data_IF_750901815956
#
_entry.id   IF_750901815956
#
_cell.length_a   1.000
_cell.length_b   1.000
_cell.length_c   1.000
_cell.angle_alpha   90.00
_cell.angle_beta   90.00
_cell.angle_gamma   90.00
#
_symmetry.space_group_name_H-M   'P 1'
#
loop_
_entity.id
_entity.type
_entity.pdbx_description
1 polymer ?
#
# COMPACT_ATOMS: atom_id res chain seq x y z
N UNK A 1 -8.00 -8.43 -25.58
CA UNK A 1 -6.46 -7.65 -25.59
C UNK A 1 -5.22 -8.27 -24.91
N UNK A 2 -3.90 -8.73 -25.98
CA UNK A 2 -2.57 -9.34 -25.29
C UNK A 2 -1.90 -8.17 -24.49
N UNK A 3 -2.21 -8.18 -23.11
CA UNK A 3 -1.64 -7.72 -22.14
C UNK A 3 0.07 -7.46 -21.85
N UNK A 4 0.09 -8.72 -22.50
CA UNK A 4 1.24 -9.30 -21.93
C UNK A 4 2.65 -9.01 -22.58
N UNK A 5 2.66 -8.26 -23.47
CA UNK A 5 4.05 -8.35 -24.36
C UNK A 5 4.74 -6.86 -24.14
N UNK A 6 3.96 -5.82 -23.67
CA UNK A 6 4.58 -4.39 -23.44
C UNK A 6 5.51 -4.46 -22.04
N UNK A 7 4.68 -4.91 -21.07
CA UNK A 7 5.06 -5.07 -19.22
C UNK A 7 5.48 -5.80 -18.72
N UNK A 8 6.05 -6.81 -19.26
CA UNK A 8 7.05 -8.46 -18.82
C UNK A 8 7.86 -8.04 -17.78
N UNK A 9 9.01 -6.65 -17.99
CA UNK A 9 9.69 -6.34 -17.43
C UNK A 9 9.38 -6.01 -16.54
N UNK A 10 8.34 -5.58 -15.69
CA UNK A 10 7.62 -4.97 -13.74
C UNK A 10 7.82 -6.58 -13.38
N UNK A 11 7.07 -7.44 -13.76
CA UNK A 11 6.72 -8.88 -13.36
C UNK A 11 8.00 -9.85 -13.23
N UNK A 12 9.26 -9.22 -14.14
CA UNK A 12 10.66 -9.85 -13.67
C UNK A 12 11.21 -9.04 -12.69
N UNK A 13 11.13 -7.99 -12.39
CA UNK A 13 12.00 -6.92 -11.42
C UNK A 13 11.27 -7.22 -9.74
N UNK A 14 10.12 -7.46 -9.73
CA UNK A 14 9.39 -8.07 -8.83
C UNK A 14 9.93 -9.19 -7.99
N UNK A 15 9.77 -10.12 -8.99
CA UNK A 15 10.42 -10.93 -8.65
C UNK A 15 12.05 -11.16 -8.34
N UNK A 16 12.62 -10.41 -8.78
CA UNK A 16 14.48 -10.20 -8.69
C UNK A 16 14.02 -9.39 -7.10
N UNK A 17 13.21 -8.46 -6.69
CA UNK A 17 13.43 -8.12 -5.27
C UNK A 17 12.80 -9.21 -4.50
N UNK A 18 11.60 -10.05 -4.88
CA UNK A 18 11.38 -10.78 -3.99
C UNK A 18 12.45 -11.68 -3.43
N UNK A 19 13.35 -12.02 -4.84
CA UNK A 19 14.15 -13.37 -4.50
C UNK A 19 15.37 -12.63 -3.18
N UNK A 20 15.80 -10.99 -3.71
CA UNK A 20 16.42 -10.37 -2.91
C UNK A 20 15.80 -10.28 -0.95
N UNK A 21 14.63 -10.30 -1.23
CA UNK A 21 14.20 -9.95 0.10
C UNK A 21 13.91 -11.34 0.76
N UNK A 22 13.88 -12.54 0.23
CA UNK A 22 13.78 -13.77 0.90
C UNK A 22 15.11 -14.54 0.99
N UNK A 23 16.19 -14.23 0.26
CA UNK A 23 17.32 -14.84 0.57
C UNK A 23 18.45 -13.62 0.74
N UNK A 24 18.27 -12.94 0.50
CA UNK A 24 19.11 -11.68 0.83
C UNK A 24 19.52 -11.32 2.01
N UNK A 25 20.76 -11.06 2.74
CA UNK A 25 21.27 -10.76 3.87
C UNK A 25 21.12 -9.69 4.71
N UNK A 26 19.59 -9.26 4.64
CA UNK A 26 19.13 -8.24 4.95
C UNK A 26 17.74 -8.73 5.77
N UNK A 27 17.58 -9.52 6.26
CA UNK A 27 16.47 -9.90 7.05
C UNK A 27 16.87 -10.95 8.48
N UNK A 28 16.86 -9.57 9.23
CA UNK A 28 16.69 -10.28 10.83
C UNK A 28 16.09 -12.01 11.00
N UNK A 29 16.21 -12.89 11.09
CA UNK A 29 14.71 -14.10 11.18
C UNK A 29 13.89 -13.77 12.72
N UNK A 30 13.47 -14.42 12.26
CA UNK A 30 12.00 -13.98 13.58
C UNK A 30 12.50 -15.34 14.77
N UNK A 31 13.53 -16.62 14.32
CA UNK A 31 14.21 -17.44 15.07
C UNK A 31 15.18 -17.31 15.88
N UNK A 32 15.70 -16.32 15.13
CA UNK A 32 16.91 -15.71 16.11
C UNK A 32 16.49 -15.35 17.36
N UNK A 33 15.03 -14.16 17.24
CA UNK A 33 14.41 -13.65 18.88
C UNK A 33 13.65 -14.63 19.74
N UNK A 34 13.67 -15.90 19.15
CA UNK A 34 13.10 -16.61 19.91
C UNK A 34 13.68 -17.68 20.68
N UNK A 35 13.36 -18.27 21.84
CA UNK A 35 14.05 -19.56 22.38
C UNK A 35 13.54 -20.70 21.65
N UNK A 36 14.39 -21.76 22.08
CA UNK A 36 14.41 -22.95 21.23
C UNK A 36 13.32 -23.95 21.16
N UNK A 37 12.93 -24.06 22.59
CA UNK A 37 11.71 -24.15 23.26
C UNK A 37 9.96 -23.82 22.64
N UNK A 38 10.55 -22.64 22.07
CA UNK A 38 9.26 -22.28 21.15
C UNK A 38 9.38 -22.11 19.67
N UNK A 39 10.19 -22.96 19.26
CA UNK A 39 10.53 -23.10 17.87
C UNK A 39 9.86 -24.64 17.76
N UNK A 40 9.61 -24.22 16.37
CA UNK A 40 9.21 -25.92 15.52
C UNK A 40 10.08 -26.06 14.78
N UNK A 41 10.41 -27.39 14.13
CA UNK A 41 11.14 -27.61 12.76
C UNK A 41 10.09 -27.15 11.74
N UNK A 42 10.83 -26.37 10.23
CA UNK A 42 10.47 -25.68 9.38
C UNK A 42 9.14 -27.27 8.45
N UNK A 43 10.14 -28.48 8.50
CA UNK A 43 9.24 -29.53 7.98
C UNK A 43 9.41 -30.67 9.29
N UNK A 44 8.35 -31.27 9.42
CA UNK A 44 6.76 -31.21 8.61
C UNK A 44 5.36 -30.33 8.83
N UNK A 45 5.96 -29.59 10.43
CA UNK A 45 4.72 -28.93 11.19
C UNK A 45 4.53 -27.15 10.36
N UNK A 46 5.59 -26.54 9.87
CA UNK A 46 5.55 -25.20 8.96
C UNK A 46 5.04 -25.48 7.42
N UNK A 47 5.57 -26.37 6.94
CA UNK A 47 5.23 -27.14 5.40
C UNK A 47 3.89 -27.17 4.96
N UNK A 48 3.54 -28.03 5.86
CA UNK A 48 1.66 -28.44 5.33
C UNK A 48 0.76 -27.62 5.38
N UNK A 49 0.68 -26.62 6.52
CA UNK A 49 -0.36 -25.36 6.38
C UNK A 49 -0.27 -24.64 4.97
N UNK A 50 0.80 -24.56 4.28
CA UNK A 50 0.89 -23.48 3.17
C UNK A 50 0.50 -24.12 1.80
N UNK A 51 0.44 -25.47 1.24
CA UNK A 51 -0.44 -25.97 0.46
C UNK A 51 -1.85 -25.80 0.95
N UNK A 52 -2.05 -26.07 2.19
CA UNK A 52 -3.30 -25.89 2.16
C UNK A 52 -4.37 -24.39 2.06
N UNK A 53 -3.33 -23.41 2.39
CA UNK A 53 -3.61 -22.19 2.45
C UNK A 53 -3.58 -21.42 1.10
N UNK A 54 -2.91 -21.93 0.39
CA UNK A 54 -2.41 -21.85 -1.08
C UNK A 54 -4.04 -22.26 -2.07
N UNK A 55 -4.49 -23.37 -1.82
CA UNK A 55 -5.67 -23.84 -2.00
C UNK A 55 -6.69 -23.65 -1.80
N UNK A 56 -6.86 -23.17 -0.49
CA UNK A 56 -7.84 -21.89 0.01
C UNK A 56 -8.11 -20.41 -0.87
N UNK A 57 -6.68 -19.91 -0.96
CA UNK A 57 -6.87 -18.42 -2.03
C UNK A 57 -7.20 -19.49 -3.23
N UNK A 58 -6.24 -20.48 -4.12
CA UNK A 58 -6.46 -20.36 -5.39
C UNK A 58 -8.27 -20.87 -5.42
N UNK A 59 -9.12 -21.28 -4.30
CA UNK A 59 -10.46 -21.71 -4.61
C UNK A 59 -11.17 -20.26 -4.62
N UNK A 60 -10.50 -19.51 -3.30
CA UNK A 60 -11.45 -18.36 -3.50
C UNK A 60 -11.04 -17.13 -4.27
N UNK A 61 -10.21 -17.01 -5.21
CA UNK A 61 -9.67 -16.36 -6.44
C UNK A 61 -10.80 -17.40 -7.84
N UNK A 62 -10.81 -18.34 -7.52
CA UNK A 62 -11.40 -19.20 -8.89
C UNK A 62 -13.30 -18.55 -8.42
N UNK A 63 -13.60 -18.72 -7.11
CA UNK A 63 -14.97 -18.28 -7.08
C UNK A 63 -15.23 -16.85 -7.75
N UNK A 64 -14.01 -15.96 -6.86
CA UNK A 64 -14.70 -15.00 -7.03
C UNK A 64 -14.38 -14.55 -8.66
N UNK A 65 -13.21 -14.92 -9.33
CA UNK A 65 -13.67 -15.01 -10.88
C UNK A 65 -14.83 -15.22 -11.67
N UNK A 66 -15.91 -16.35 -11.27
CA UNK A 66 -16.96 -16.89 -11.60
C UNK A 66 -18.06 -16.12 -11.25
N UNK A 67 -18.37 -15.73 -10.37
CA UNK A 67 -18.89 -14.68 -9.91
C UNK A 67 -18.66 -13.16 -10.36
N UNK A 68 -17.66 -12.83 -10.40
CA UNK A 68 -17.04 -11.45 -10.87
C UNK A 68 -16.95 -11.01 -11.99
N UNK A 69 -17.08 -12.02 -12.88
CA UNK A 69 -16.84 -11.88 -14.24
C UNK A 69 -17.29 -10.56 -15.10
N UNK A 70 -18.65 -10.33 -14.92
CA UNK A 70 -19.29 -9.27 -15.19
C UNK A 70 -18.78 -7.74 -14.55
N UNK A 71 -18.52 -7.60 -13.48
CA UNK A 71 -17.73 -6.75 -13.20
C UNK A 71 -15.98 -6.56 -13.30
N UNK A 72 -15.50 -7.43 -14.38
CA UNK A 72 -14.10 -7.74 -14.44
C UNK A 72 -14.06 -7.59 -16.15
N UNK A 73 -14.96 -7.19 -16.67
CA UNK A 73 -15.19 -7.02 -18.35
C UNK A 73 -14.65 -5.63 -18.77
N UNK A 74 -13.61 -5.27 -19.52
CA UNK A 74 -13.24 -4.54 -20.32
C UNK A 74 -14.23 -3.62 -20.78
N UNK A 75 -14.38 -2.13 -20.22
CA UNK A 75 -15.67 -1.15 -20.56
C UNK A 75 -15.27 -1.20 -22.26
N UNK A 76 -15.71 0.01 -22.38
CA UNK A 76 -16.35 0.66 -23.88
C UNK A 76 -14.66 0.98 -24.33
N UNK A 77 -14.40 0.23 -25.60
CA UNK A 77 -13.01 0.88 -26.11
C UNK A 77 -13.00 2.23 -25.80
N UNK A 78 -11.27 2.75 -25.68
CA UNK A 78 -11.12 4.08 -25.19
C UNK A 78 -11.14 5.17 -26.39
N UNK A 79 -12.43 5.87 -26.35
CA UNK A 79 -12.69 7.05 -27.74
C UNK A 79 -11.07 7.90 -27.01
N UNK A 80 -10.64 8.93 -27.43
CA UNK A 80 -10.13 10.26 -27.24
C UNK A 80 -11.22 11.25 -27.20
N UNK A 81 -12.34 10.70 -28.05
CA UNK A 81 -12.91 12.43 -28.05
C UNK A 81 -14.55 12.40 -26.85
N UNK A 82 -14.47 10.90 -25.92
CA UNK A 82 -15.15 10.96 -25.21
C UNK A 82 -14.82 11.62 -23.93
N UNK A 83 -15.52 12.79 -23.35
CA UNK A 83 -15.24 13.13 -21.70
C UNK A 83 -15.90 11.93 -20.99
N UNK A 84 -15.34 11.03 -20.47
CA UNK A 84 -15.72 10.11 -19.27
C UNK A 84 -14.96 10.64 -18.31
N UNK A 85 -14.83 10.65 -17.62
CA UNK A 85 -14.18 10.87 -15.95
C UNK A 85 -13.99 9.15 -15.88
N UNK A 86 -12.53 8.41 -15.78
CA UNK A 86 -12.46 6.86 -15.87
C UNK A 86 -11.77 7.19 -14.26
N UNK A 87 -12.91 6.40 -13.69
CA UNK A 87 -12.30 6.06 -11.88
C UNK A 87 -11.30 4.96 -12.02
N UNK A 88 -10.16 5.00 -11.43
CA UNK A 88 -9.61 3.83 -11.21
C UNK A 88 -9.84 2.62 -10.74
N UNK A 89 -9.02 1.58 -10.46
CA UNK A 89 -8.89 0.21 -9.94
C UNK A 89 -9.20 0.65 -8.07
N UNK A 90 -9.83 0.11 -7.45
CA UNK A 90 -10.14 0.22 -5.91
C UNK A 90 -8.98 0.34 -4.91
N UNK A 91 -7.70 -0.07 -5.40
CA UNK A 91 -6.51 -0.04 -4.40
C UNK A 91 -5.68 1.45 -4.94
N UNK A 92 -6.49 2.39 -5.84
CA UNK A 92 -5.78 3.46 -6.41
C UNK A 92 -6.83 4.92 -5.96
N UNK A 93 -7.87 4.25 -5.33
CA UNK A 93 -8.74 5.05 -5.04
C UNK A 93 -8.62 6.77 -4.70
N UNK A 94 -7.89 5.97 -3.12
CA UNK A 94 -7.22 6.75 -1.83
C UNK A 94 -6.50 8.35 -2.81
N UNK A 95 -4.92 7.74 -3.70
CA UNK A 95 -4.71 8.73 -4.83
C UNK A 95 -5.39 9.38 -5.39
N UNK A 96 -6.58 8.85 -5.65
CA UNK A 96 -7.17 9.35 -6.94
C UNK A 96 -7.81 10.79 -6.23
N UNK A 97 -8.30 10.35 -5.08
CA UNK A 97 -9.18 11.05 -3.86
C UNK A 97 -8.60 12.44 -3.89
N UNK A 98 -7.18 11.74 -3.59
CA UNK A 98 -6.15 12.68 -3.04
C UNK A 98 -5.72 13.40 -3.86
N UNK A 99 -5.58 13.54 -5.10
CA UNK A 99 -5.58 13.98 -6.41
C UNK A 99 -6.29 15.82 -6.40
N UNK A 100 -7.51 15.37 -6.00
CA UNK A 100 -8.52 16.33 -6.06
C UNK A 100 -8.36 17.14 -4.86
N UNK A 101 -7.92 16.83 -4.12
CA UNK A 101 -7.73 17.89 -2.47
C UNK A 101 -7.24 19.00 -2.71
N UNK A 102 -6.00 18.92 -3.36
CA UNK A 102 -5.03 20.40 -3.22
C UNK A 102 -4.20 20.53 -4.74
N UNK A 103 -3.02 21.80 -5.10
CA UNK A 103 -2.69 22.10 -5.72
C UNK A 103 -2.01 20.50 -6.53
N UNK A 104 -2.65 20.65 -8.02
CA UNK A 104 -1.91 19.31 -8.11
C UNK A 104 -0.58 18.81 -8.66
N UNK A 105 0.57 19.48 -8.59
CA UNK A 105 1.62 19.55 -8.40
C UNK A 105 1.87 18.39 -6.99
N UNK A 106 1.31 19.09 -5.82
CA UNK A 106 2.05 18.25 -4.26
C UNK A 106 0.89 17.72 -4.28
N UNK A 107 -0.25 16.92 -4.50
CA UNK A 107 -0.81 16.12 -4.42
C UNK A 107 -0.65 14.79 -5.21
N UNK A 108 -0.13 14.78 -6.76
CA UNK A 108 -0.22 13.71 -7.47
C UNK A 108 1.70 13.36 -7.76
N UNK A 109 2.40 14.66 -7.47
CA UNK A 109 3.49 13.66 -7.57
C UNK A 109 4.41 14.50 -6.27
N UNK A 110 4.40 15.36 -5.50
CA UNK A 110 5.74 15.56 -4.66
C UNK A 110 5.24 14.95 -3.10
N UNK A 111 3.88 14.66 -2.72
CA UNK A 111 3.84 14.24 -2.11
C UNK A 111 3.93 12.46 -1.56
N UNK A 112 2.67 11.87 -3.19
CA UNK A 112 3.36 10.39 -3.19
C UNK A 112 4.62 9.69 -3.34
N UNK A 113 5.80 10.43 -4.20
CA UNK A 113 7.22 10.48 -4.66
C UNK A 113 7.80 10.87 -2.64
N UNK A 114 7.71 11.57 -2.01
CA UNK A 114 7.96 12.05 -0.93
C UNK A 114 7.75 10.94 0.20
N UNK A 115 6.68 10.13 0.13
CA UNK A 115 5.99 9.23 1.09
C UNK A 115 6.52 8.03 0.97
N UNK A 116 7.26 7.56 -0.51
CA UNK A 116 7.45 6.46 -1.29
C UNK A 116 9.32 6.17 -0.63
N UNK A 117 9.46 8.01 -0.92
CA UNK A 117 11.43 7.80 -0.39
C UNK A 117 11.34 7.84 1.35
N UNK A 118 10.24 8.25 1.79
CA UNK A 118 10.28 8.51 3.49
C UNK A 118 10.32 7.19 3.85
N UNK A 119 9.36 6.05 2.99
CA UNK A 119 9.08 4.64 3.58
C UNK A 119 10.19 3.83 2.73
N UNK A 120 11.74 4.13 2.20
CA UNK A 120 12.08 3.13 1.66
C UNK A 120 14.02 3.69 2.63
N UNK A 121 13.83 5.30 3.15
CA UNK A 121 14.78 5.59 3.45
C UNK A 121 14.45 5.73 5.54
N UNK A 122 12.94 5.38 5.64
CA UNK A 122 12.68 4.89 7.19
C UNK A 122 13.24 3.91 7.82
N UNK A 123 14.42 2.81 7.60
CA UNK A 123 15.14 2.40 8.42
C UNK A 123 16.48 3.21 9.08
N UNK A 124 16.97 3.94 8.10
CA UNK A 124 17.83 4.96 8.42
C UNK A 124 17.28 6.10 8.80
N UNK A 125 16.14 7.00 8.97
CA UNK A 125 15.40 7.49 9.52
C UNK A 125 15.62 7.19 11.32
N UNK A 126 15.26 5.55 11.44
CA UNK A 126 14.89 5.35 12.89
C UNK A 126 16.11 5.69 13.62
N UNK A 127 17.31 4.66 12.71
CA UNK A 127 18.49 4.09 13.41
C UNK A 127 19.51 5.45 13.39
N UNK A 128 19.63 6.23 13.01
CA UNK A 128 20.70 7.30 12.62
C UNK A 128 19.92 8.82 12.60
N UNK A 129 19.44 8.95 12.15
CA UNK A 129 18.48 10.68 11.81
C UNK A 129 17.72 10.67 13.40
N UNK A 130 17.19 9.83 13.47
CA UNK A 130 16.13 10.02 14.42
C UNK A 130 16.75 10.26 15.77
N UNK A 131 17.31 9.59 16.67
CA UNK A 131 18.30 9.48 18.20
C UNK A 131 19.58 11.06 17.62
N UNK A 132 19.66 11.81 16.59
CA UNK A 132 20.17 12.69 16.53
C UNK A 132 18.94 13.93 16.32
N UNK A 133 17.72 14.01 15.82
CA UNK A 133 17.24 14.46 15.98
C UNK A 133 16.40 14.68 17.51
N UNK A 134 16.14 13.79 17.76
CA UNK A 134 15.64 13.30 19.48
C UNK A 134 16.56 14.09 20.74
N UNK A 135 17.82 14.18 20.78
CA UNK A 135 18.52 14.85 21.51
C UNK A 135 18.86 16.54 20.89
N UNK A 136 18.53 16.71 19.60
CA UNK A 136 18.44 18.03 19.66
C UNK A 136 17.02 18.95 19.89
N UNK A 137 16.21 18.18 20.36
CA UNK A 137 14.62 18.54 20.08
C UNK A 137 14.56 18.38 21.82
N UNK A 138 15.09 18.06 22.57
CA UNK A 138 15.32 17.39 24.15
C UNK A 138 14.33 16.29 24.06
N UNK A 139 14.19 15.40 23.59
CA UNK A 139 13.46 14.09 23.53
C UNK A 139 13.91 13.24 24.46
N UNK A 140 13.42 12.38 25.08
CA UNK A 140 13.62 11.26 25.85
C UNK A 140 14.12 10.44 24.86
N UNK A 141 13.11 10.09 24.04
CA UNK A 141 13.15 9.12 22.93
C UNK A 141 13.41 9.32 21.67
N UNK A 142 13.77 8.68 20.58
CA UNK A 142 12.92 8.93 19.44
C UNK A 142 11.65 7.95 19.32
N UNK A 143 10.68 8.81 18.35
CA UNK A 143 9.37 8.41 18.22
C UNK A 143 9.65 7.20 17.07
N UNK A 144 9.44 5.55 17.83
CA UNK A 144 9.16 4.27 16.23
C UNK A 144 8.22 4.01 16.49
N UNK A 145 7.41 3.43 15.66
CA UNK A 145 6.29 3.42 15.33
C UNK A 145 5.43 2.16 16.56
N UNK A 146 6.71 0.96 17.16
CA UNK A 146 6.16 0.62 17.82
C UNK A 146 6.59 0.47 19.81
N UNK A 147 7.13 1.84 19.86
CA UNK A 147 7.53 2.49 21.18
C UNK A 147 7.16 3.75 21.59
N UNK A 148 6.48 4.62 20.59
CA UNK A 148 5.73 5.71 21.06
C UNK A 148 4.73 6.25 20.62
N UNK A 149 3.64 6.13 21.70
CA UNK A 149 2.44 6.29 21.24
C UNK A 149 2.52 7.62 19.50
N UNK A 150 2.79 8.89 19.80
CA UNK A 150 2.40 9.66 18.75
C UNK A 150 2.77 9.11 17.36
N UNK A 151 4.09 8.33 17.02
CA UNK A 151 3.74 7.27 16.13
C UNK A 151 3.22 6.59 15.45
N UNK A 152 2.67 5.71 16.07
CA UNK A 152 1.43 5.16 16.66
C UNK A 152 0.34 5.65 15.81
N UNK A 153 0.19 7.00 16.42
CA UNK A 153 -1.14 7.39 16.15
C UNK A 153 -0.92 8.33 14.88
N UNK A 154 0.22 8.38 14.33
CA UNK A 154 0.60 9.20 12.92
C UNK A 154 -0.02 8.10 12.15
N UNK A 155 0.39 6.83 12.11
CA UNK A 155 0.18 5.84 11.79
C UNK A 155 -0.98 5.36 11.04
N UNK A 156 -1.70 4.95 12.35
CA UNK A 156 -3.09 4.92 12.41
C UNK A 156 -4.01 5.91 11.60
N UNK A 157 -3.66 7.14 11.87
CA UNK A 157 -4.16 8.57 11.30
C UNK A 157 -4.12 8.24 9.93
N UNK A 158 -2.81 7.88 9.15
CA UNK A 158 -2.77 7.94 7.71
C UNK A 158 -3.06 6.81 7.49
N UNK A 159 -3.50 5.49 8.03
CA UNK A 159 -4.54 4.49 7.32
C UNK A 159 -5.81 4.67 7.79
N UNK A 160 -6.28 5.57 8.06
CA UNK A 160 -8.03 6.35 8.69
C UNK A 160 -7.89 7.24 7.46
N UNK A 161 -6.68 8.21 7.00
CA UNK A 161 -7.30 9.39 5.81
C UNK A 161 -7.01 8.10 4.82
N UNK A 162 -6.17 6.99 4.58
CA UNK A 162 -6.31 6.68 3.16
C UNK A 162 -7.43 5.51 3.17
N UNK A 163 -7.98 4.82 4.19
CA UNK A 163 -9.69 4.74 4.42
C UNK A 163 -10.53 5.01 3.84
N UNK A 164 -10.55 6.47 4.87
CA UNK A 164 -11.49 7.78 4.45
C UNK A 164 -11.56 7.99 3.14
N UNK A 165 -10.50 8.44 2.45
CA UNK A 165 -10.36 8.26 0.88
C UNK A 165 -11.10 7.89 0.00
N UNK A 166 -10.91 6.41 0.22
CA UNK A 166 -11.12 5.06 -0.39
C UNK A 166 -12.71 5.04 -0.76
N UNK A 167 -12.89 5.07 0.91
CA UNK A 167 -14.75 4.93 0.97
C UNK A 167 -15.40 5.95 0.73
N UNK A 168 -14.83 7.15 0.45
CA UNK A 168 -15.36 8.22 0.12
C UNK A 168 -15.81 8.05 -1.79
N UNK A 169 -14.40 7.74 -1.86
CA UNK A 169 -14.58 7.66 -3.59
C UNK A 169 -15.88 5.84 -4.24
N UNK A 170 -15.31 5.09 -3.22
CA UNK A 170 -16.28 4.01 -3.28
C UNK A 170 -17.70 4.39 -3.21
N UNK A 171 -18.18 4.50 -1.75
CA UNK A 171 -19.31 4.47 -1.53
C UNK A 171 -20.31 5.79 -2.05
N UNK A 172 -19.26 6.95 -2.07
CA UNK A 172 -19.92 8.59 -1.66
C UNK A 172 -19.49 9.40 -2.78
N UNK A 173 -19.90 8.76 -4.57
CA UNK A 173 -19.13 9.63 -5.58
C UNK A 173 -20.09 11.01 -5.74
N UNK A 174 -21.04 10.74 -5.25
CA UNK A 174 -21.82 12.02 -5.64
C UNK A 174 -22.05 13.17 -4.76
N UNK A 175 -21.09 13.02 -2.98
CA UNK A 175 -20.88 13.33 -2.43
C UNK A 175 -19.93 14.10 -2.22
N UNK A 176 -20.15 15.69 -2.44
CA UNK A 176 -19.54 16.75 -2.76
C UNK A 176 -19.17 17.63 -1.50
N UNK A 177 -18.07 18.14 -1.25
CA UNK A 177 -17.42 18.72 0.03
C UNK A 177 -16.81 19.77 -0.13
N UNK A 178 -17.25 20.80 0.19
CA UNK A 178 -16.78 22.39 -0.06
C UNK A 178 -15.42 22.29 0.51
N UNK A 179 -14.69 22.68 -0.36
CA UNK A 179 -13.01 22.62 -0.49
C UNK A 179 -12.02 23.61 -0.19
N UNK A 180 -11.21 24.63 0.29
CA UNK A 180 -10.79 25.68 0.51
C UNK A 180 -9.71 26.41 -1.10
N UNK A 181 -9.28 25.11 -1.59
CA UNK A 181 -8.34 25.03 -2.60
C UNK A 181 -8.84 25.41 -4.09
N UNK A 182 -9.90 24.01 -4.62
CA UNK A 182 -10.12 23.78 -5.48
C UNK A 182 -11.99 23.72 -6.17
N UNK A 183 -12.45 24.52 -4.51
CA UNK A 183 -13.94 24.88 -4.58
C UNK A 183 -14.46 23.65 -4.37
N UNK A 184 -15.85 23.16 -4.55
CA UNK A 184 -16.49 21.60 -4.27
C UNK A 184 -15.70 20.28 -4.53
N UNK A 185 -15.30 19.42 -3.95
CA UNK A 185 -14.43 18.17 -4.32
C UNK A 185 -15.56 16.96 -4.09
N UNK A 186 -15.64 16.40 -5.57
CA UNK A 186 -16.85 15.27 -5.04
C UNK A 186 -16.07 13.80 -5.11
N UNK A 187 -16.53 13.04 -4.52
CA UNK A 187 -16.09 11.48 -4.26
C UNK A 187 -15.71 10.83 -5.58
N UNK A 188 -16.54 10.93 -6.93
CA UNK A 188 -16.06 10.70 -8.17
C UNK A 188 -16.12 11.85 -9.18
#
# INVERSE_FOLDING_TARGET
>A
MPITRRHALYPILILYALVGLMFGPIGHQVSDDMPENRTHPYFPDQVWPYPVLAMAVLIGLGLMALIGQPLLQPGQPADPRAAIIPLPEWYFFALFQFAKVGPALITTILVPVGLVLALIFWPLLDIRLGPGIARRLGWREWPAPKRNVITGTIWIAGLAIIGALTLWSALAPQLCIPWPYNGPVCGA
#
